data_IF_433111065277
#
_entry.id   IF_433111065277
#
_cell.length_a   1.000
_cell.length_b   1.000
_cell.length_c   1.000
_cell.angle_alpha   90.00
_cell.angle_beta   90.00
_cell.angle_gamma   90.00
#
_symmetry.space_group_name_H-M   'P 1'
#
loop_
_entity.id
_entity.type
_entity.pdbx_description
1 polymer ?
#
# COMPACT_ATOMS: atom_id res chain seq x y z
N UNK A 1 -18.59 -15.11 75.20
CA UNK A 1 -17.39 -15.31 75.17
C UNK A 1 -16.75 -14.73 73.64
N UNK A 2 -16.86 -13.13 73.87
CA UNK A 2 -16.60 -12.14 74.57
C UNK A 2 -15.59 -11.39 74.66
N UNK A 3 -14.68 -10.47 73.56
CA UNK A 3 -13.72 -9.73 73.76
C UNK A 3 -13.73 -9.09 72.72
N UNK A 4 -14.14 -7.26 72.33
CA UNK A 4 -14.08 -6.36 73.46
C UNK A 4 -12.59 -5.88 72.36
N UNK A 5 -12.82 -4.84 71.44
CA UNK A 5 -11.37 -3.88 71.10
C UNK A 5 -11.77 -2.86 72.25
N UNK A 6 -10.18 -2.42 72.50
CA UNK A 6 -10.24 -0.91 72.92
C UNK A 6 -9.99 0.42 71.56
N UNK A 7 -10.46 1.24 72.04
CA UNK A 7 -10.50 2.50 70.92
C UNK A 7 -9.53 3.50 71.33
N UNK A 8 -8.67 4.20 70.06
CA UNK A 8 -8.68 5.43 70.06
C UNK A 8 -7.83 6.08 70.50
N UNK A 9 -6.59 7.11 70.30
CA UNK A 9 -7.36 8.56 69.85
C UNK A 9 -6.75 8.96 68.55
N UNK A 10 -7.70 9.89 67.94
CA UNK A 10 -7.82 11.21 67.07
C UNK A 10 -6.91 12.05 66.99
N UNK A 11 -6.38 12.44 66.03
CA UNK A 11 -5.67 13.56 65.55
C UNK A 11 -6.64 14.30 64.76
N UNK A 12 -6.91 15.52 64.76
CA UNK A 12 -7.13 16.15 63.72
C UNK A 12 -6.29 17.37 63.07
N UNK A 13 -6.19 17.11 61.68
CA UNK A 13 -5.51 18.62 60.95
C UNK A 13 -5.88 19.09 60.02
N UNK A 14 -6.53 20.17 60.00
CA UNK A 14 -7.24 20.72 58.54
C UNK A 14 -6.32 21.09 57.66
N UNK A 15 -6.66 21.28 56.47
CA UNK A 15 -6.38 22.18 55.26
C UNK A 15 -7.21 22.03 54.06
N UNK A 16 -7.68 23.24 53.66
CA UNK A 16 -7.69 23.65 52.63
C UNK A 16 -7.75 22.91 51.03
N UNK A 17 -8.91 23.29 50.71
CA UNK A 17 -8.94 23.05 48.84
C UNK A 17 -8.21 24.06 47.85
N UNK A 18 -7.34 23.84 47.18
CA UNK A 18 -7.20 24.92 45.98
C UNK A 18 -8.46 24.83 44.85
N UNK A 19 -8.32 25.76 44.45
CA UNK A 19 -9.65 26.20 43.48
C UNK A 19 -9.28 26.09 42.10
N UNK A 20 -9.50 25.41 40.85
CA UNK A 20 -9.03 25.54 39.58
C UNK A 20 -8.87 26.61 38.76
N UNK A 21 -8.10 26.48 37.92
CA UNK A 21 -7.81 27.43 37.15
C UNK A 21 -8.72 27.33 35.94
N UNK A 22 -9.25 28.10 35.16
CA UNK A 22 -9.39 27.83 33.86
C UNK A 22 -9.09 27.76 32.59
N UNK A 23 -8.49 26.42 32.07
CA UNK A 23 -7.62 26.34 30.93
C UNK A 23 -8.93 26.49 29.30
N UNK A 24 -8.29 27.38 28.39
CA UNK A 24 -8.56 28.49 27.33
C UNK A 24 -9.16 27.36 26.74
N UNK A 25 -9.57 28.26 25.16
CA UNK A 25 -10.88 27.45 24.23
C UNK A 25 -10.15 26.28 23.13
N UNK A 26 -10.92 24.96 23.67
CA UNK A 26 -10.90 23.87 22.59
C UNK A 26 -11.57 24.00 21.89
N UNK A 27 -10.71 23.95 20.58
CA UNK A 27 -11.05 23.83 19.19
C UNK A 27 -12.71 22.85 18.97
N UNK A 28 -13.39 23.77 18.09
CA UNK A 28 -14.66 22.73 17.64
C UNK A 28 -14.52 21.63 16.79
N UNK A 29 -15.13 20.42 17.89
CA UNK A 29 -15.60 19.77 17.14
C UNK A 29 -15.71 18.93 15.23
N UNK A 30 -15.22 18.43 14.63
CA UNK A 30 -15.89 18.48 13.40
C UNK A 30 -17.11 17.52 13.32
N UNK A 31 -18.19 18.53 12.31
CA UNK A 31 -19.43 17.97 12.07
C UNK A 31 -19.49 16.94 11.86
N UNK A 32 -19.88 15.98 12.63
CA UNK A 32 -20.66 14.34 11.99
C UNK A 32 -21.27 14.46 10.78
N UNK A 33 -20.11 13.82 9.86
CA UNK A 33 -20.85 12.95 8.73
C UNK A 33 -22.59 12.27 8.69
N UNK A 34 -23.32 12.51 7.47
CA UNK A 34 -24.69 11.89 7.74
C UNK A 34 -24.21 10.17 7.55
N UNK A 35 -25.43 9.60 8.35
CA UNK A 35 -25.59 8.09 8.37
C UNK A 35 -26.04 7.87 7.08
N UNK A 36 -25.67 7.25 6.22
CA UNK A 36 -26.47 6.21 5.33
C UNK A 36 -25.50 4.97 5.29
N UNK A 37 -26.29 3.43 4.90
CA UNK A 37 -25.20 2.79 5.32
C UNK A 37 -24.09 2.99 4.11
N UNK A 38 -22.84 3.28 4.62
CA UNK A 38 -21.88 4.27 3.92
C UNK A 38 -21.17 2.48 3.46
N UNK A 39 -21.03 2.65 2.32
CA UNK A 39 -19.97 1.86 1.07
C UNK A 39 -18.53 2.27 1.45
N UNK A 40 -18.20 2.46 3.14
CA UNK A 40 -16.71 2.94 2.76
C UNK A 40 -15.54 1.51 2.27
N UNK A 41 -15.07 1.99 1.45
CA UNK A 41 -13.83 1.68 0.48
C UNK A 41 -12.96 0.78 1.66
N UNK A 42 -12.59 1.08 2.59
CA UNK A 42 -11.84 0.20 3.58
C UNK A 42 -12.78 0.30 4.67
N UNK A 43 -12.67 -1.47 5.10
CA UNK A 43 -13.78 -1.36 6.31
C UNK A 43 -15.12 -1.48 6.77
N UNK A 44 -15.82 -1.50 5.39
CA UNK A 44 -17.49 -1.24 5.05
C UNK A 44 -17.83 -2.99 4.51
N UNK A 45 -19.29 -3.16 4.53
CA UNK A 45 -19.50 -4.30 4.18
C UNK A 45 -19.72 -4.40 2.93
N UNK A 46 -18.72 -4.29 2.10
CA UNK A 46 -18.19 -4.30 0.61
C UNK A 46 -19.43 -4.82 0.05
N UNK A 47 -19.74 -4.25 -1.41
CA UNK A 47 -20.90 -5.03 -2.25
C UNK A 47 -20.83 -6.24 -2.88
N UNK A 48 -19.88 -7.38 -2.80
CA UNK A 48 -19.80 -8.22 -3.16
C UNK A 48 -19.35 -8.45 -4.51
N UNK A 49 -18.81 -7.19 -4.97
CA UNK A 49 -17.96 -6.99 -5.92
C UNK A 49 -16.88 -6.51 -6.44
N UNK A 50 -15.75 -6.91 -7.27
CA UNK A 50 -14.37 -5.90 -7.25
C UNK A 50 -14.54 -4.58 -6.65
N UNK A 51 -13.61 -3.65 -6.68
CA UNK A 51 -13.14 -2.29 -6.43
C UNK A 51 -12.96 -1.67 -7.91
N UNK A 52 -13.65 -0.34 -8.30
CA UNK A 52 -13.59 0.06 -8.96
C UNK A 52 -12.72 1.67 -9.39
N UNK A 53 -12.49 2.01 -10.20
CA UNK A 53 -11.52 3.26 -10.43
C UNK A 53 -12.65 4.53 -10.33
N UNK A 54 -13.80 4.04 -10.13
CA UNK A 54 -14.89 5.03 -9.93
C UNK A 54 -15.43 4.98 -8.21
N UNK A 55 -14.98 4.24 -7.59
CA UNK A 55 -15.13 3.79 -5.82
C UNK A 55 -13.43 4.65 -5.33
N UNK A 56 -12.49 4.66 -6.37
CA UNK A 56 -11.27 5.35 -5.67
C UNK A 56 -11.48 6.64 -6.17
N UNK A 57 -11.86 7.57 -6.99
CA UNK A 57 -11.96 8.80 -7.42
C UNK A 57 -13.17 9.06 -5.97
N UNK A 58 -14.46 8.32 -5.98
CA UNK A 58 -15.26 8.97 -5.00
C UNK A 58 -14.46 9.20 -3.87
N UNK A 59 -13.56 8.03 -3.69
CA UNK A 59 -12.99 7.98 -1.79
C UNK A 59 -12.33 9.42 -1.67
N UNK A 60 -11.18 9.85 -3.49
CA UNK A 60 -10.82 11.23 -3.03
C UNK A 60 -11.67 12.14 -2.71
N UNK A 61 -13.10 12.04 -3.39
CA UNK A 61 -13.72 13.42 -3.75
C UNK A 61 -14.51 13.48 -1.81
N UNK A 62 -14.60 12.27 -1.42
CA UNK A 62 -15.22 12.22 0.16
C UNK A 62 -14.15 11.95 0.98
N UNK A 63 -12.73 12.72 0.82
CA UNK A 63 -11.33 12.74 1.50
C UNK A 63 -11.43 11.46 2.19
N UNK A 64 -12.21 10.21 1.50
CA UNK A 64 -11.76 8.57 2.13
C UNK A 64 -10.31 8.34 1.67
N UNK A 65 -9.54 8.29 3.22
CA UNK A 65 -8.27 7.59 2.40
C UNK A 65 -8.47 5.82 2.70
N UNK A 66 -7.26 6.14 1.62
CA UNK A 66 -7.35 4.09 1.80
C UNK A 66 -6.10 3.55 1.61
N UNK A 67 -6.12 2.23 2.24
CA UNK A 67 -4.37 1.36 1.86
C UNK A 67 -4.38 0.74 0.45
N UNK A 68 -3.21 0.26 0.04
CA UNK A 68 -2.61 -0.26 -0.72
C UNK A 68 -1.33 -1.22 -0.30
N UNK A 69 -1.70 -2.44 -0.79
CA UNK A 69 -0.44 -3.28 -0.48
C UNK A 69 0.23 -4.38 -1.75
N UNK A 70 1.10 -4.42 -1.52
CA UNK A 70 1.91 -5.20 -2.78
C UNK A 70 1.06 -6.93 -2.09
N UNK A 71 1.20 -7.42 -3.43
CA UNK A 71 0.68 -9.14 -3.32
C UNK A 71 0.72 -9.83 -4.59
N UNK A 72 1.90 -11.23 -4.78
CA UNK A 72 2.45 -11.49 -5.71
C UNK A 72 1.88 -13.05 -5.93
N UNK A 73 0.99 -13.34 -4.92
CA UNK A 73 0.50 -15.19 -4.87
C UNK A 73 -1.29 -15.10 -4.16
N UNK A 74 -1.41 -16.00 -4.27
CA UNK A 74 -2.43 -16.31 -4.23
C UNK A 74 -3.34 -16.45 -2.84
N UNK A 75 -2.61 -17.01 -1.74
CA UNK A 75 -2.52 -17.23 -0.54
C UNK A 75 -2.24 -16.08 -0.07
N UNK A 76 -1.27 -14.89 0.14
CA UNK A 76 -1.18 -13.44 0.64
C UNK A 76 -2.59 -12.47 -0.14
N UNK A 77 -2.67 -12.58 -1.11
CA UNK A 77 -3.51 -11.88 -2.01
C UNK A 77 -4.95 -12.27 -0.82
N UNK A 78 -5.35 -13.68 -0.66
CA UNK A 78 -6.59 -14.05 0.17
C UNK A 78 -6.56 -13.42 1.13
N UNK A 79 -5.33 -13.13 2.23
CA UNK A 79 -5.80 -12.80 3.57
C UNK A 79 -5.43 -11.10 3.21
N UNK A 80 -5.13 -10.42 2.39
CA UNK A 80 -5.34 -9.22 2.11
C UNK A 80 -6.30 -8.83 1.79
N UNK A 81 -7.34 -9.65 0.85
CA UNK A 81 -9.05 -9.57 0.03
C UNK A 81 -9.63 -9.97 1.37
N UNK A 82 -9.37 -10.67 2.67
CA UNK A 82 -10.57 -11.02 3.40
C UNK A 82 -10.17 -9.59 4.36
N UNK A 83 -8.79 -9.04 5.10
CA UNK A 83 -8.40 -7.61 5.51
C UNK A 83 -8.83 -6.34 5.21
N UNK A 84 -9.97 -6.61 4.01
CA UNK A 84 -10.55 -5.96 3.13
C UNK A 84 -9.60 -4.55 2.14
N UNK A 85 -8.56 -5.17 2.34
CA UNK A 85 -7.43 -3.83 1.56
C UNK A 85 -8.06 -3.74 0.05
N UNK A 86 -8.69 -2.61 -0.16
CA UNK A 86 -9.25 -2.27 -1.29
C UNK A 86 -8.68 -2.25 -3.09
N UNK A 87 -6.93 -2.01 -2.46
CA UNK A 87 -6.21 -2.39 -4.13
C UNK A 87 -5.27 -3.13 -3.73
N UNK A 88 -4.73 -4.16 -4.70
CA UNK A 88 -3.50 -5.04 -4.42
C UNK A 88 -2.45 -5.15 -5.60
N UNK A 89 -1.37 -4.13 -5.59
CA UNK A 89 -0.20 -3.97 -6.50
C UNK A 89 0.77 -5.33 -6.68
N UNK A 90 0.22 -5.76 -8.11
CA UNK A 90 1.39 -6.82 -8.38
C UNK A 90 2.36 -6.08 -8.99
N UNK A 91 3.47 -5.68 -8.28
CA UNK A 91 4.57 -4.70 -8.45
C UNK A 91 5.30 -5.61 -9.20
N UNK A 92 6.43 -4.59 -9.67
CA UNK A 92 7.80 -5.19 -10.33
C UNK A 92 8.69 -5.28 -8.57
N UNK A 93 8.69 -5.19 -7.91
CA UNK A 93 9.39 -5.00 -6.75
C UNK A 93 9.02 -6.61 -5.96
N UNK A 94 8.50 -7.14 -7.38
CA UNK A 94 8.64 -9.10 -7.35
C UNK A 94 10.01 -9.24 -7.09
N UNK A 95 10.46 -8.52 -8.09
CA UNK A 95 11.97 -8.87 -8.49
C UNK A 95 12.69 -9.07 -7.22
N UNK A 96 13.03 -7.78 -6.20
CA UNK A 96 13.37 -7.87 -5.54
C UNK A 96 12.97 -8.95 -4.34
N UNK A 97 11.78 -8.64 -4.27
CA UNK A 97 11.16 -9.28 -2.77
C UNK A 97 10.02 -10.01 -2.56
N UNK A 98 10.58 -11.31 -3.66
CA UNK A 98 9.81 -12.19 -4.22
C UNK A 98 10.43 -13.14 -4.84
N UNK A 99 11.29 -12.66 -6.39
CA UNK A 99 12.00 -13.83 -7.10
C UNK A 99 13.06 -13.87 -6.59
N UNK A 100 14.29 -12.83 -5.74
CA UNK A 100 15.73 -12.62 -5.62
C UNK A 100 16.72 -11.72 -6.49
N UNK A 101 15.83 -11.24 -7.26
CA UNK A 101 16.69 -10.38 -8.45
C UNK A 101 17.53 -8.84 -7.52
N UNK A 102 18.54 -8.72 -7.83
CA UNK A 102 18.93 -7.41 -6.79
C UNK A 102 18.33 -6.25 -7.64
N UNK A 103 17.83 -6.23 -8.69
CA UNK A 103 16.52 -4.87 -8.75
C UNK A 103 15.29 -5.20 -9.65
N UNK A 104 14.49 -4.42 -10.05
CA UNK A 104 13.31 -4.30 -10.58
C UNK A 104 13.58 -4.70 -12.18
N UNK A 105 14.91 -4.61 -12.58
CA UNK A 105 14.81 -4.28 -14.42
C UNK A 105 14.96 -5.97 -14.89
N UNK A 106 15.21 -7.18 -14.27
CA UNK A 106 15.03 -8.33 -14.85
C UNK A 106 13.50 -9.09 -15.15
N UNK A 107 12.76 -8.33 -14.47
CA UNK A 107 11.51 -8.92 -14.49
C UNK A 107 10.98 -8.98 -15.71
N UNK A 108 10.36 -9.39 -16.32
CA UNK A 108 9.41 -10.14 -17.44
C UNK A 108 7.97 -9.89 -17.68
N UNK A 109 7.42 -9.17 -18.48
CA UNK A 109 6.02 -9.62 -18.74
C UNK A 109 5.07 -10.62 -18.37
N UNK A 110 5.77 -11.89 -18.63
CA UNK A 110 5.56 -13.49 -18.42
C UNK A 110 5.55 -13.55 -16.89
N UNK A 111 6.66 -13.52 -16.20
CA UNK A 111 6.43 -13.64 -14.72
C UNK A 111 5.67 -12.66 -13.94
N UNK A 112 5.01 -11.43 -14.35
CA UNK A 112 4.22 -10.38 -13.18
C UNK A 112 2.93 -11.27 -13.84
N UNK A 113 2.34 -11.55 -15.35
CA UNK A 113 1.49 -12.25 -15.81
C UNK A 113 0.94 -13.59 -14.59
N UNK A 114 2.14 -14.37 -14.52
CA UNK A 114 1.70 -15.31 -14.13
C UNK A 114 1.57 -15.18 -12.50
N UNK A 115 2.48 -14.36 -11.54
CA UNK A 115 1.92 -13.69 -10.55
C UNK A 115 0.61 -12.74 -10.26
N UNK A 116 0.18 -12.05 -11.52
CA UNK A 116 -0.97 -11.35 -11.59
C UNK A 116 -1.90 -12.35 -11.49
N UNK A 117 -2.04 -13.49 -12.26
CA UNK A 117 -2.93 -14.33 -12.19
C UNK A 117 -3.60 -14.90 -11.18
N UNK A 118 -2.24 -15.21 -10.08
CA UNK A 118 -2.21 -15.90 -8.63
C UNK A 118 -3.10 -15.35 -7.89
N UNK A 119 -2.61 -13.73 -7.87
CA UNK A 119 -3.27 -12.77 -7.18
C UNK A 119 -4.49 -12.78 -6.99
N UNK A 120 -5.33 -12.81 -8.77
CA UNK A 120 -6.07 -12.03 -8.99
C UNK A 120 -7.42 -13.57 -8.72
N UNK A 121 -7.03 -14.74 -8.98
CA UNK A 121 -7.71 -16.60 -8.37
C UNK A 121 -7.83 -15.85 -6.76
N UNK A 122 -7.04 -15.17 -5.53
CA UNK A 122 -7.30 -15.57 -4.37
C UNK A 122 -7.86 -14.38 -4.38
N UNK A 123 -8.45 -13.40 -5.00
CA UNK A 123 -9.28 -12.04 -4.37
C UNK A 123 -10.28 -12.15 -5.12
N UNK A 124 -11.67 -11.72 -4.54
CA UNK A 124 -13.30 -11.24 -5.01
C UNK A 124 -13.19 -9.88 -4.68
N UNK A 125 -12.63 -8.87 -3.99
CA UNK A 125 -12.69 -7.43 -3.80
C UNK A 125 -12.26 -6.87 -4.06
N UNK A 126 -10.39 -6.81 -3.86
CA UNK A 126 -9.55 -6.40 -4.36
C UNK A 126 -9.98 -5.45 -5.94
N UNK A 127 -9.50 -4.60 -6.62
CA UNK A 127 -9.14 -4.03 -7.19
C UNK A 127 -7.19 -4.13 -7.58
N UNK A 128 -7.31 -5.31 -8.41
CA UNK A 128 -5.54 -5.32 -8.67
C UNK A 128 -5.17 -5.43 -9.71
N UNK A 129 -4.29 -4.33 -9.74
CA UNK A 129 -3.25 -3.92 -10.26
C UNK A 129 -2.47 -4.36 -10.55
N UNK A 130 -1.77 -4.18 -11.64
CA UNK A 130 -0.32 -5.06 -12.14
C UNK A 130 0.42 -4.28 -12.69
N UNK A 131 1.84 -4.20 -12.63
CA UNK A 131 3.04 -3.10 -12.94
C UNK A 131 3.26 -3.65 -14.91
N UNK A 132 3.51 -2.72 -15.58
CA UNK A 132 4.36 -2.75 -16.77
C UNK A 132 5.76 -2.66 -16.40
N UNK A 133 6.42 -4.09 -16.49
CA UNK A 133 8.21 -4.14 -16.30
C UNK A 133 8.58 -3.39 -17.32
N UNK A 134 10.03 -3.17 -16.81
CA UNK A 134 10.95 -2.66 -17.41
C UNK A 134 11.34 -2.78 -18.94
N UNK A 135 11.14 -1.94 -20.08
CA UNK A 135 11.12 -2.23 -21.32
C UNK A 135 9.95 -2.89 -22.00
N UNK A 136 9.08 -2.82 -21.25
CA UNK A 136 7.36 -3.64 -21.76
C UNK A 136 6.82 -2.51 -22.20
N UNK A 137 6.94 -1.12 -22.40
CA UNK A 137 5.41 0.22 -22.44
C UNK A 137 6.70 1.24 -23.35
N UNK A 138 8.00 1.04 -22.76
CA UNK A 138 8.95 2.06 -22.98
C UNK A 138 8.97 2.29 -24.66
N UNK A 139 9.28 1.35 -25.51
CA UNK A 139 9.54 1.97 -27.15
C UNK A 139 7.96 2.51 -27.37
N UNK A 140 6.93 2.27 -27.31
CA UNK A 140 5.73 3.37 -27.95
C UNK A 140 4.90 3.16 -27.09
N UNK A 141 3.88 3.79 -27.74
CA UNK A 141 2.42 3.55 -27.45
C UNK A 141 1.88 2.29 -27.58
N UNK A 142 1.82 1.56 -29.01
CA UNK A 142 1.17 0.35 -29.04
C UNK A 142 2.07 -0.57 -28.36
N UNK A 143 3.35 -1.05 -28.22
CA UNK A 143 3.86 -1.62 -27.00
C UNK A 143 3.84 -1.78 -26.01
N UNK A 144 3.67 -0.53 -25.24
CA UNK A 144 1.97 -0.05 -23.91
C UNK A 144 1.16 -0.87 -24.11
N UNK A 145 0.47 -0.67 -25.23
CA UNK A 145 -1.22 -1.35 -25.41
C UNK A 145 -0.95 -2.75 -25.52
N UNK A 146 0.23 -3.68 -26.40
CA UNK A 146 0.05 -4.69 -26.08
C UNK A 146 0.18 -5.20 -25.37
N UNK A 147 1.12 -5.16 -24.43
CA UNK A 147 1.88 -5.92 -22.97
C UNK A 147 0.70 -5.26 -21.60
N UNK A 148 -0.05 -4.15 -21.97
CA UNK A 148 -1.30 -4.10 -21.02
C UNK A 148 -2.85 -5.05 -21.49
N UNK A 149 -2.79 -4.85 -22.50
CA UNK A 149 -3.77 -6.13 -23.02
C UNK A 149 -3.38 -7.18 -22.82
N UNK A 150 -1.92 -7.54 -22.64
CA UNK A 150 -1.72 -9.36 -21.87
C UNK A 150 -2.31 -9.23 -20.25
N UNK A 151 -1.82 -7.92 -19.35
CA UNK A 151 -2.35 -8.52 -18.26
C UNK A 151 -3.74 -8.46 -18.16
N UNK A 152 -4.53 -7.27 -18.96
CA UNK A 152 -6.16 -7.29 -18.85
C UNK A 152 -6.52 -8.89 -19.20
N UNK A 153 -6.12 -9.68 -20.01
CA UNK A 153 -6.53 -10.84 -20.79
C UNK A 153 -5.96 -11.84 -20.45
N UNK A 154 -4.76 -12.06 -19.91
CA UNK A 154 -4.13 -13.54 -19.17
C UNK A 154 -4.28 -13.19 -17.87
N UNK A 155 -3.95 -12.00 -17.41
CA UNK A 155 -3.88 -12.18 -16.37
C UNK A 155 -5.47 -12.12 -14.93
N UNK A 156 -5.91 -11.02 -16.22
CA UNK A 156 -7.31 -10.47 -15.56
C UNK A 156 -7.20 -9.42 -14.13
N UNK A 157 -6.10 -8.95 -14.23
CA UNK A 157 -5.92 -7.63 -14.12
C UNK A 157 -7.38 -6.29 -14.05
N UNK A 158 -7.43 -5.94 -13.13
CA UNK A 158 -8.70 -4.26 -12.74
C UNK A 158 -8.02 -3.40 -13.48
N UNK A 159 -6.55 -3.13 -13.58
CA UNK A 159 -5.37 -2.09 -14.15
C UNK A 159 -4.40 -2.34 -14.23
N UNK A 160 -3.68 -1.57 -15.13
CA UNK A 160 -1.95 -1.45 -14.95
C UNK A 160 -1.07 -0.19 -14.60
N UNK A 161 -0.19 -0.37 -13.86
CA UNK A 161 0.67 0.53 -13.76
C UNK A 161 2.10 0.94 -14.65
N UNK A 162 1.91 2.30 -14.78
CA UNK A 162 3.46 2.15 -15.68
C UNK A 162 4.27 3.16 -14.90
N UNK A 163 5.66 3.42 -15.15
CA UNK A 163 6.58 4.53 -14.61
C UNK A 163 7.04 5.62 -15.77
N UNK A 164 6.67 6.86 -15.08
CA UNK A 164 7.43 7.84 -15.94
C UNK A 164 6.19 9.39 -15.90
N UNK A 165 7.07 10.31 -16.03
CA UNK A 165 5.95 11.60 -16.06
C UNK A 165 5.60 12.25 -17.50
N UNK A 166 5.91 13.34 -18.11
CA UNK A 166 4.92 13.75 -19.53
C UNK A 166 5.60 12.92 -20.24
N UNK A 167 7.00 12.43 -20.32
CA UNK A 167 7.39 11.66 -21.46
C UNK A 167 6.27 10.44 -21.75
N UNK A 168 5.74 9.70 -20.89
CA UNK A 168 5.11 8.46 -21.05
C UNK A 168 3.22 8.91 -21.40
N UNK A 169 3.25 9.91 -21.15
CA UNK A 169 1.29 10.81 -21.57
C UNK A 169 0.71 9.89 -22.84
N UNK A 170 1.59 9.79 -23.42
CA UNK A 170 1.25 9.23 -25.29
C UNK A 170 0.91 7.70 -24.82
N UNK A 171 1.74 6.87 -24.12
CA UNK A 171 1.38 5.54 -23.52
C UNK A 171 0.11 5.15 -22.93
N UNK A 172 0.32 5.98 -21.55
CA UNK A 172 -1.44 6.55 -21.19
C UNK A 172 -2.30 6.84 -21.50
N UNK A 173 -2.68 7.53 -22.58
CA UNK A 173 -3.40 7.91 -23.48
C UNK A 173 -3.97 6.37 -24.02
N UNK A 174 -2.70 6.01 -24.68
CA UNK A 174 -3.33 4.95 -25.87
C UNK A 174 -4.19 3.58 -24.92
N UNK A 175 -3.61 3.28 -23.91
CA UNK A 175 -3.69 2.49 -22.66
C UNK A 175 -5.24 2.76 -22.56
N UNK A 176 -5.86 3.95 -21.82
CA UNK A 176 -6.78 4.30 -21.58
C UNK A 176 -7.89 4.59 -22.86
N UNK A 177 -7.67 4.85 -24.07
CA UNK A 177 -8.52 5.38 -25.07
C UNK A 177 -8.88 3.80 -25.55
N UNK A 178 -8.12 2.91 -25.10
CA UNK A 178 -8.48 1.11 -25.21
C UNK A 178 -8.94 0.82 -24.38
N UNK A 179 -9.33 1.80 -23.31
CA UNK A 179 -10.61 0.44 -22.21
C UNK A 179 -9.66 -0.10 -21.08
N UNK A 180 -8.30 0.34 -21.24
CA UNK A 180 -7.17 -0.24 -19.96
C UNK A 180 -6.87 0.95 -19.04
N UNK A 181 -7.70 0.71 -17.76
CA UNK A 181 -7.30 1.80 -16.51
C UNK A 181 -5.93 1.79 -16.26
N UNK A 182 -5.63 3.30 -16.16
CA UNK A 182 -3.49 2.96 -15.65
C UNK A 182 -4.27 3.98 -14.48
N UNK A 183 -3.06 3.13 -14.03
CA UNK A 183 -2.66 4.12 -12.31
C UNK A 183 -0.89 4.68 -12.93
N UNK A 184 -0.67 5.93 -12.99
CA UNK A 184 0.78 6.56 -13.47
C UNK A 184 1.69 6.55 -11.84
N UNK A 185 2.57 5.91 -11.96
CA UNK A 185 3.89 6.19 -11.31
C UNK A 185 4.79 7.43 -11.51
N UNK A 186 4.96 8.38 -10.32
CA UNK A 186 5.92 9.41 -10.37
C UNK A 186 6.53 9.92 -9.47
N UNK A 187 7.96 10.72 -9.29
CA UNK A 187 9.08 10.46 -8.35
C UNK A 187 9.99 9.70 -8.39
N UNK A 188 10.56 9.30 -7.37
CA UNK A 188 11.52 7.74 -7.52
C UNK A 188 10.95 6.90 -8.73
N UNK A 189 11.84 6.93 -9.86
CA UNK A 189 11.17 5.32 -10.31
C UNK A 189 11.82 4.22 -10.71
N UNK A 190 11.55 3.41 -9.57
CA UNK A 190 12.96 1.81 -9.48
C UNK A 190 13.58 1.20 -10.97
N UNK A 191 12.68 1.69 -11.97
CA UNK A 191 12.67 0.97 -13.36
C UNK A 191 14.02 1.76 -13.52
N UNK A 192 14.24 2.86 -13.50
CA UNK A 192 15.37 4.33 -13.71
C UNK A 192 16.62 4.38 -12.91
N UNK A 193 16.59 2.89 -12.41
CA UNK A 193 17.56 3.28 -11.04
C UNK A 193 19.17 3.36 -11.43
N UNK A 194 19.35 2.80 -12.43
CA UNK A 194 20.87 3.35 -13.10
C UNK A 194 21.00 4.28 -14.26
N UNK A 195 19.64 5.79 -14.54
CA UNK A 195 19.88 6.85 -14.94
C UNK A 195 19.99 7.60 -13.31
N UNK A 196 19.28 6.85 -12.16
CA UNK A 196 19.45 7.44 -10.87
C UNK A 196 20.37 7.77 -9.99
N UNK A 197 21.11 6.59 -10.30
CA UNK A 197 22.28 6.69 -9.09
C UNK A 197 21.64 5.80 -8.01
N UNK A 198 20.71 5.44 -7.70
CA UNK A 198 20.60 4.52 -6.53
C UNK A 198 18.84 5.25 -6.44
N UNK A 199 18.22 4.79 -5.20
CA UNK A 199 16.98 5.42 -4.32
C UNK A 199 17.09 6.24 -4.36
N UNK A 200 16.92 7.84 -4.34
CA UNK A 200 16.89 9.37 -3.85
C UNK A 200 15.85 9.80 -3.88
N UNK A 201 15.52 10.62 -2.90
CA UNK A 201 14.48 11.62 -3.32
C UNK A 201 14.75 12.47 -4.19
N UNK A 202 13.26 12.24 -4.79
CA UNK A 202 12.81 13.21 -6.26
C UNK A 202 12.45 14.56 -5.90
N UNK A 203 12.32 15.78 -6.87
CA UNK A 203 11.48 16.90 -6.41
C UNK A 203 12.16 17.97 -5.71
N UNK A 204 13.44 17.63 -5.33
CA UNK A 204 14.09 18.73 -4.18
C UNK A 204 14.67 19.89 -4.88
N UNK A 205 14.51 21.10 -4.79
CA UNK A 205 14.40 22.17 -5.31
C UNK A 205 13.50 22.66 -5.91
N UNK A 206 13.27 23.83 -7.02
CA UNK A 206 11.85 24.62 -7.55
C UNK A 206 11.76 24.02 -8.68
N UNK A 207 12.82 23.97 -9.61
CA UNK A 207 12.69 23.03 -10.81
C UNK A 207 11.83 21.77 -10.56
N UNK A 208 12.82 20.80 -9.98
CA UNK A 208 12.43 19.39 -9.84
C UNK A 208 11.05 19.19 -9.27
N UNK A 209 10.48 20.21 -8.24
CA UNK A 209 9.27 20.36 -8.05
C UNK A 209 8.40 20.78 -8.74
N UNK A 210 8.42 21.52 -9.78
CA UNK A 210 7.85 22.63 -11.19
C UNK A 210 7.29 20.81 -12.00
N UNK A 211 8.57 20.48 -12.36
CA UNK A 211 9.06 19.20 -13.34
C UNK A 211 8.00 17.91 -12.73
N UNK A 212 7.80 18.12 -11.52
CA UNK A 212 7.08 16.44 -11.00
C UNK A 212 5.55 16.56 -11.00
N UNK A 213 5.03 18.21 -10.35
CA UNK A 213 3.84 18.56 -10.88
C UNK A 213 3.29 18.70 -12.08
N UNK A 214 4.28 18.80 -12.95
CA UNK A 214 4.10 19.10 -14.26
C UNK A 214 3.65 17.12 -15.18
N UNK A 215 4.57 16.84 -14.54
CA UNK A 215 4.31 15.21 -14.60
C UNK A 215 3.12 14.73 -14.31
N UNK A 216 2.49 14.87 -12.94
CA UNK A 216 1.68 14.44 -12.51
C UNK A 216 0.33 15.25 -13.42
N UNK A 217 -0.10 16.40 -13.83
CA UNK A 217 -1.13 16.62 -14.62
C UNK A 217 -0.98 16.09 -15.82
N UNK A 218 0.27 16.06 -16.53
CA UNK A 218 0.36 15.14 -17.91
C UNK A 218 0.19 14.06 -17.76
N UNK A 219 -0.09 12.91 -16.62
CA UNK A 219 -0.77 11.69 -16.35
C UNK A 219 -2.06 11.94 -16.41
N UNK A 220 -3.09 13.01 -15.16
CA UNK A 220 -4.00 12.72 -15.16
C UNK A 220 -4.91 13.68 -16.40
N UNK A 221 -4.12 14.85 -17.39
CA UNK A 221 -4.55 14.61 -18.92
C UNK A 221 -4.70 13.64 -19.72
N UNK A 222 -3.76 12.45 -19.36
CA UNK A 222 -3.91 11.45 -20.52
C UNK A 222 -4.49 10.55 -19.96
N UNK A 223 -5.68 10.43 -18.70
CA UNK A 223 -6.39 9.94 -18.69
C UNK A 223 -5.76 8.81 -17.35
N UNK A 224 -5.09 8.98 -16.84
CA UNK A 224 -4.42 8.35 -15.99
C UNK A 224 -6.07 8.33 -14.34
N UNK A 225 -6.27 7.10 -13.91
CA UNK A 225 -7.35 7.29 -13.16
C UNK A 225 -6.60 7.21 -11.47
N UNK A 226 -5.20 7.11 -11.33
CA UNK A 226 -4.52 7.38 -10.20
C UNK A 226 -3.17 7.87 -10.14
N UNK A 227 -2.03 8.53 -9.54
CA UNK A 227 -0.85 8.69 -9.59
C UNK A 227 -0.09 8.14 -8.62
N UNK A 228 0.98 6.99 -8.45
CA UNK A 228 1.91 7.01 -7.62
C UNK A 228 2.66 7.90 -7.09
N UNK A 229 3.04 8.73 -5.80
CA UNK A 229 4.26 9.25 -5.71
C UNK A 229 5.29 8.76 -4.72
N UNK A 230 6.43 8.62 -5.13
CA UNK A 230 7.36 7.58 -4.51
C UNK A 230 8.34 8.78 -3.81
N UNK A 231 9.14 8.09 -3.00
CA UNK A 231 10.18 9.45 -2.19
C UNK A 231 10.32 10.62 -2.80
N UNK A 232 9.04 11.37 -2.64
CA UNK A 232 9.02 12.70 -3.02
C UNK A 232 8.78 13.59 -1.21
N UNK A 233 9.28 14.91 -1.54
CA UNK A 233 9.05 15.68 -0.28
C UNK A 233 7.62 15.63 0.54
N UNK A 234 6.97 15.63 1.59
CA UNK A 234 5.92 15.83 1.92
C UNK A 234 4.96 16.85 1.58
N UNK A 235 5.60 18.27 1.89
CA UNK A 235 4.96 19.40 1.64
C UNK A 235 4.62 19.53 0.19
N UNK A 236 5.38 19.05 -1.08
CA UNK A 236 5.28 18.64 -2.50
C UNK A 236 4.38 17.64 -3.19
N UNK A 237 4.37 16.35 -2.09
CA UNK A 237 3.33 15.70 -1.70
C UNK A 237 2.00 16.10 -2.11
N UNK A 238 1.89 16.60 -0.87
CA UNK A 238 0.41 17.26 -0.20
C UNK A 238 0.37 18.12 -1.34
N UNK A 239 1.23 19.20 -1.87
CA UNK A 239 0.70 20.60 -2.95
C UNK A 239 0.41 19.77 -4.13
N UNK A 240 0.69 18.49 -4.86
CA UNK A 240 0.13 17.61 -5.78
C UNK A 240 -0.91 17.00 -5.53
N UNK A 241 -1.06 16.66 -4.43
CA UNK A 241 -2.70 15.79 -4.16
C UNK A 241 -3.70 17.20 -4.42
N UNK A 242 -3.14 18.26 -3.94
CA UNK A 242 -4.33 19.13 -3.98
C UNK A 242 -4.52 19.63 -5.18
N UNK A 243 -3.58 19.75 -6.26
CA UNK A 243 -3.78 20.13 -7.39
C UNK A 243 -4.59 19.09 -8.51
N UNK A 244 -4.37 17.80 -8.05
CA UNK A 244 -4.97 17.01 -9.21
C UNK A 244 -6.38 16.49 -8.90
N UNK A 245 -7.41 16.17 -9.71
CA UNK A 245 -8.80 15.88 -9.50
C UNK A 245 -8.84 13.78 -8.82
N UNK A 246 -7.85 13.14 -9.62
CA UNK A 246 -7.21 11.70 -9.35
C UNK A 246 -7.00 11.57 -8.24
N UNK A 247 -6.51 10.38 -7.66
CA UNK A 247 -5.69 10.24 -6.21
C UNK A 247 -4.58 10.05 -6.20
N UNK A 248 -4.26 10.41 -5.02
CA UNK A 248 -2.52 10.15 -5.18
C UNK A 248 -2.39 9.00 -4.00
N UNK A 249 -1.19 7.98 -4.41
CA UNK A 249 -0.43 6.55 -3.70
C UNK A 249 0.77 7.07 -3.50
N UNK A 250 0.59 7.41 -1.57
CA UNK A 250 1.88 7.84 -1.56
C UNK A 250 2.86 6.30 -1.03
N UNK A 251 4.50 6.21 -1.49
CA UNK A 251 5.43 5.81 -0.52
C UNK A 251 6.68 6.64 -0.17
N UNK A 252 6.63 6.51 0.84
CA UNK A 252 7.72 8.11 1.18
C UNK A 252 7.80 9.23 0.76
N UNK A 253 6.23 9.57 0.48
CA UNK A 253 5.21 10.92 0.26
C UNK A 253 5.11 11.82 1.35
N UNK A 254 5.08 11.26 2.69
CA UNK A 254 4.69 11.45 3.52
C UNK A 254 3.05 11.41 3.72
N UNK A 255 2.03 11.88 4.51
CA UNK A 255 0.92 11.91 5.03
C UNK A 255 -0.32 12.75 3.73
N UNK A 256 0.47 13.72 3.42
CA UNK A 256 -0.34 14.70 2.42
C UNK A 256 -0.85 13.77 1.13
N UNK A 257 -0.85 12.46 0.74
CA UNK A 257 -1.61 11.87 -0.48
C UNK A 257 -3.20 11.14 0.41
N UNK A 258 -3.62 10.79 -0.89
CA UNK A 258 -5.50 10.72 -0.86
C UNK A 258 -4.96 8.76 -0.07
N UNK A 259 -4.29 8.36 -0.44
CA UNK A 259 -3.91 7.10 -0.26
C UNK A 259 -2.29 6.52 -0.47
N UNK A 260 -1.98 5.52 0.57
CA UNK A 260 -0.84 4.58 0.65
C UNK A 260 -0.03 3.73 0.58
N UNK A 261 0.75 2.99 -0.23
CA UNK A 261 1.38 1.83 -0.67
C UNK A 261 2.72 1.63 0.17
N UNK A 262 2.52 0.11 0.86
CA UNK A 262 3.75 -0.51 1.04
C UNK A 262 3.98 -1.92 0.07
N UNK A 263 5.05 -2.16 0.50
CA UNK A 263 5.73 -3.74 -0.02
C UNK A 263 5.26 -4.30 1.22
N UNK A 264 4.47 -5.55 0.70
CA UNK A 264 3.72 -6.48 1.97
C UNK A 264 5.28 -6.94 3.01
N UNK A 265 6.28 -7.56 2.19
CA UNK A 265 6.98 -7.97 2.85
C UNK A 265 8.09 -6.78 3.88
N UNK A 266 7.82 -5.99 3.58
CA UNK A 266 8.66 -4.71 4.23
C UNK A 266 7.56 -4.30 5.73
N UNK A 267 6.06 -4.00 5.30
CA UNK A 267 5.46 -3.83 6.16
C UNK A 267 5.39 -4.88 7.08
N UNK A 268 5.45 -6.49 6.72
CA UNK A 268 5.74 -7.43 7.71
C UNK A 268 6.51 -7.82 8.49
N UNK A 269 7.68 -6.94 7.92
CA UNK A 269 9.20 -7.97 8.46
C UNK A 269 9.71 -9.01 7.92
N UNK A 270 8.97 -9.17 6.69
CA UNK A 270 9.78 -10.31 6.11
C UNK A 270 11.11 -9.66 5.35
N UNK A 271 11.16 -9.17 5.17
CA UNK A 271 12.28 -8.67 4.17
C UNK A 271 13.26 -8.53 5.75
N UNK A 272 14.81 -8.55 5.22
CA UNK A 272 16.06 -8.79 5.90
C UNK A 272 16.45 -7.44 5.95
N UNK A 273 17.14 -7.49 7.17
CA UNK A 273 18.06 -6.18 7.40
C UNK A 273 17.65 -4.50 7.66
N UNK A 274 18.11 -3.32 6.84
CA UNK A 274 17.75 -2.36 7.73
C UNK A 274 16.92 -2.00 6.48
N UNK A 275 15.51 -1.40 6.85
CA UNK A 275 14.07 -1.30 6.39
C UNK A 275 14.10 0.43 6.01
N UNK A 276 13.71 0.84 4.80
CA UNK A 276 13.84 1.99 4.22
C UNK A 276 13.05 2.72 5.29
N UNK A 277 13.62 4.24 5.33
CA UNK A 277 13.01 5.11 6.74
C UNK A 277 11.58 5.38 6.78
N UNK A 278 10.77 5.25 5.32
CA UNK A 278 9.42 5.28 5.10
C UNK A 278 8.60 4.04 5.86
N UNK A 279 8.99 2.95 5.87
CA UNK A 279 8.47 2.05 6.22
C UNK A 279 8.19 1.75 7.78
N UNK A 280 7.11 1.40 7.84
CA UNK A 280 6.61 1.38 9.19
C UNK A 280 6.64 -0.40 9.15
N UNK A 281 7.23 -0.95 10.25
CA UNK A 281 6.75 -2.85 10.59
C UNK A 281 5.72 -2.98 11.15
N UNK A 282 4.82 -4.13 11.20
CA UNK A 282 3.66 -4.20 11.92
C UNK A 282 3.80 -5.20 12.40
N UNK A 283 4.78 -6.51 11.86
CA UNK A 283 4.60 -7.70 12.66
C UNK A 283 6.25 -7.96 12.10
N UNK A 284 6.53 -9.22 12.78
CA UNK A 284 7.81 -10.18 12.72
C UNK A 284 7.82 -11.11 11.98
N UNK A 285 7.71 -11.14 10.70
CA UNK A 285 7.16 -12.50 10.10
C UNK A 285 8.21 -13.36 9.86
N UNK A 286 9.55 -12.51 9.69
CA UNK A 286 10.70 -13.59 9.87
C UNK A 286 10.99 -13.88 10.72
N UNK A 287 11.29 -13.67 11.59
CA UNK A 287 11.23 -14.64 13.33
C UNK A 287 10.10 -15.39 13.58
N UNK A 288 8.92 -15.37 12.96
CA UNK A 288 7.82 -15.95 13.59
C UNK A 288 8.32 -17.32 12.52
N UNK A 289 8.11 -17.23 11.35
CA UNK A 289 8.78 -18.22 10.27
C UNK A 289 9.87 -19.19 10.44
N UNK A 290 10.58 -18.33 11.06
CA UNK A 290 11.94 -18.68 11.79
C UNK A 290 12.12 -20.06 12.61
N UNK A 291 11.31 -19.44 13.56
CA UNK A 291 11.01 -19.77 14.84
C UNK A 291 10.36 -21.24 14.85
N UNK A 292 9.34 -21.02 14.18
CA UNK A 292 8.59 -22.27 13.44
C UNK A 292 9.03 -23.52 12.50
N UNK A 293 9.91 -22.79 11.90
CA UNK A 293 11.03 -24.17 11.29
C UNK A 293 11.66 -24.27 12.24
N UNK A 294 12.65 -23.96 12.94
CA UNK A 294 13.45 -24.77 13.74
C UNK A 294 12.32 -25.73 14.78
N UNK A 295 11.40 -25.21 15.54
CA UNK A 295 10.74 -25.82 16.49
C UNK A 295 10.29 -27.11 15.65
N UNK A 296 9.79 -27.48 14.49
CA UNK A 296 9.31 -28.35 13.58
C UNK A 296 11.00 -29.13 13.79
N UNK A 297 11.55 -28.84 12.79
CA UNK A 297 13.08 -28.97 13.10
C UNK A 297 13.53 -29.90 14.16
N UNK A 298 13.64 -29.59 15.32
CA UNK A 298 13.67 -30.01 16.84
C UNK A 298 12.58 -30.92 16.72
N UNK A 299 11.59 -31.16 16.43
CA UNK A 299 10.74 -31.90 16.79
C UNK A 299 10.46 -33.38 15.70
N UNK A 300 11.61 -33.13 14.96
CA UNK A 300 11.64 -34.16 14.26
C UNK A 300 13.06 -34.74 14.56
N UNK A 301 14.18 -34.17 14.88
CA UNK A 301 15.09 -34.60 15.50
C UNK A 301 15.04 -35.15 16.71
N UNK A 302 14.65 -35.07 17.70
CA UNK A 302 13.97 -35.48 19.03
C UNK A 302 13.27 -36.68 18.62
N UNK A 303 12.83 -37.15 17.37
CA UNK A 303 11.34 -37.98 17.57
C UNK A 303 10.00 -37.84 18.13
N UNK A 304 9.93 -36.50 18.23
CA UNK A 304 8.34 -35.74 18.59
C UNK A 304 7.54 -35.76 17.85
N UNK A 305 7.80 -35.72 16.52
CA UNK A 305 7.02 -35.29 14.97
C UNK A 305 7.89 -36.61 14.35
N UNK A 306 6.56 -37.48 13.58
CA UNK A 306 5.00 -36.95 13.87
C UNK A 306 5.01 -37.96 15.34
N UNK A 307 3.90 -37.40 16.31
CA UNK A 307 3.30 -38.32 16.93
C UNK A 307 2.08 -39.17 16.83
N UNK A 308 1.55 -40.17 17.61
CA UNK A 308 0.44 -40.74 17.28
C UNK A 308 -0.14 -40.28 16.65
N UNK A 309 -1.15 -39.16 16.93
CA UNK A 309 -2.36 -38.68 16.17
C UNK A 309 -1.45 -38.11 14.52
N UNK A 310 -0.71 -38.05 14.15
CA UNK A 310 -0.47 -37.96 12.70
C UNK A 310 -0.15 -38.89 12.08
N UNK A 311 -0.10 -40.50 12.67
CA UNK A 311 0.22 -41.15 12.30
C UNK A 311 -1.15 -42.38 11.91
N UNK A 312 -0.58 -43.21 10.52
CA UNK A 312 -2.23 -44.02 10.10
C UNK A 312 -1.53 -45.50 10.08
N UNK A 313 -2.76 -46.28 10.42
CA UNK A 313 -2.50 -47.70 10.90
C UNK A 313 -3.67 -48.44 10.21
#
# INVERSE_FOLDING_TARGET
MSEQLPQQPAVQTSAASPAAKPAADAPAAPKAAPEGPGLTLYGGNGTGRRVTVRDLARAKQTGERWPMLTAYDAMIGSVFDDAGIPVLLVGDSAGNNHLGYENTIPVTVDQLVMLTSAVVRGTKRAMVVADLPFGSYQVSPAQALETGARFMKEAGAGAVKLEGGVAMAPQVEALVTAGVPVMAHIGLTPQSVNVLGGYRVQGRGDEAAAQLLADAKAMQAAGAFAVVLELVPEELAAKVTAQLDIPTVGIGAGSGCDAQVLVWTDMAGLTPGKLPKFVKQYADLRATLGDAARAFASDVVGGAYPGPEHAFH
#
